data_IF_451254253670
#
_entry.id   IF_451254253670
#
_cell.length_a   1.000
_cell.length_b   1.000
_cell.length_c   1.000
_cell.angle_alpha   90.00
_cell.angle_beta   90.00
_cell.angle_gamma   90.00
#
_symmetry.space_group_name_H-M   'P 1'
#
loop_
_entity.id
_entity.type
_entity.pdbx_description
1 polymer ?
#
# COMPACT_ATOMS: atom_id res chain seq x y z
N UNK A 1 -35.54 -20.02 -21.61
CA UNK A 1 -33.94 -20.66 -21.20
C UNK A 1 -33.99 -20.25 -19.60
N UNK A 2 -34.37 -19.70 -18.51
CA UNK A 2 -34.80 -19.44 -17.16
C UNK A 2 -35.39 -20.71 -16.65
N UNK A 3 -36.56 -20.96 -17.18
CA UNK A 3 -37.69 -22.05 -16.98
C UNK A 3 -36.66 -23.98 -16.83
N UNK A 4 -35.84 -23.76 -17.75
CA UNK A 4 -34.98 -24.98 -18.00
C UNK A 4 -33.75 -24.97 -16.96
N UNK A 5 -33.37 -23.69 -16.29
CA UNK A 5 -32.30 -23.47 -15.62
C UNK A 5 -32.81 -24.35 -14.16
N UNK A 6 -33.95 -23.77 -13.80
CA UNK A 6 -34.73 -23.76 -11.88
C UNK A 6 -35.02 -25.19 -12.05
N UNK A 7 -35.26 -26.42 -13.17
CA UNK A 7 -35.44 -27.86 -12.79
C UNK A 7 -33.92 -29.00 -12.68
N UNK A 8 -33.20 -27.69 -12.80
CA UNK A 8 -31.85 -28.34 -13.00
C UNK A 8 -31.03 -28.05 -11.69
N UNK A 9 -31.38 -28.52 -10.47
CA UNK A 9 -31.08 -28.28 -8.71
C UNK A 9 -29.39 -28.31 -8.47
N UNK A 10 -28.64 -28.90 -9.29
CA UNK A 10 -27.09 -28.97 -9.07
C UNK A 10 -26.96 -27.33 -10.02
N UNK A 11 -27.29 -27.26 -11.00
CA UNK A 11 -27.38 -26.24 -11.82
C UNK A 11 -27.38 -24.69 -11.04
N UNK A 12 -28.43 -24.54 -10.45
CA UNK A 12 -29.39 -23.77 -9.90
C UNK A 12 -28.25 -22.96 -8.82
N UNK A 13 -27.77 -24.24 -7.91
CA UNK A 13 -26.95 -24.24 -6.88
C UNK A 13 -25.65 -23.39 -6.92
N UNK A 14 -25.05 -24.36 -8.46
CA UNK A 14 -23.85 -23.66 -8.61
C UNK A 14 -23.50 -22.68 -9.38
N UNK A 15 -25.34 -22.03 -9.66
CA UNK A 15 -25.36 -20.45 -10.01
C UNK A 15 -25.11 -19.58 -8.58
N UNK A 16 -25.82 -19.93 -8.04
CA UNK A 16 -25.97 -19.14 -6.34
C UNK A 16 -24.86 -19.01 -5.65
N UNK A 17 -24.14 -20.38 -6.17
CA UNK A 17 -22.63 -20.40 -5.04
C UNK A 17 -21.66 -19.31 -5.78
N UNK A 18 -21.65 -19.35 -7.14
CA UNK A 18 -20.47 -18.26 -7.59
C UNK A 18 -20.80 -16.74 -7.45
N UNK A 19 -22.39 -16.19 -7.86
CA UNK A 19 -23.16 -15.10 -7.07
C UNK A 19 -22.43 -14.90 -5.93
N UNK A 20 -22.97 -15.88 -4.72
CA UNK A 20 -22.26 -15.92 -3.73
C UNK A 20 -20.79 -15.13 -3.65
N UNK A 21 -20.01 -16.25 -4.36
CA UNK A 21 -18.14 -16.29 -4.26
C UNK A 21 -18.19 -14.38 -4.83
N UNK A 22 -19.01 -14.30 -6.03
CA UNK A 22 -18.52 -12.74 -6.52
C UNK A 22 -18.82 -11.55 -5.72
N UNK A 23 -20.21 -11.52 -4.96
CA UNK A 23 -19.97 -10.87 -3.91
C UNK A 23 -19.41 -10.54 -2.31
N UNK A 24 -18.93 -11.79 -2.30
CA UNK A 24 -17.92 -11.55 -1.40
C UNK A 24 -16.04 -11.16 -2.13
N UNK A 25 -16.20 -11.21 -3.46
CA UNK A 25 -15.01 -11.03 -3.80
C UNK A 25 -15.35 -9.06 -3.72
N UNK A 26 -16.27 -8.93 -4.41
CA UNK A 26 -16.34 -7.45 -4.20
C UNK A 26 -16.46 -6.62 -3.01
N UNK A 27 -17.32 -7.31 -1.87
CA UNK A 27 -17.39 -6.72 -0.50
C UNK A 27 -15.93 -7.14 0.10
N UNK A 28 -15.18 -8.04 -0.21
CA UNK A 28 -13.52 -8.20 0.70
C UNK A 28 -12.99 -7.10 0.82
N UNK A 29 -12.68 -5.77 -0.90
CA UNK A 29 -12.42 -5.03 -1.10
C UNK A 29 -12.50 -4.00 -0.02
N UNK A 30 -13.93 -3.66 0.82
CA UNK A 30 -14.47 -3.09 1.46
C UNK A 30 -13.87 -3.60 2.85
N UNK A 31 -13.78 -4.47 3.10
CA UNK A 31 -13.78 -4.93 4.55
C UNK A 31 -11.66 -4.72 4.61
N UNK A 32 -11.12 -4.87 3.87
CA UNK A 32 -9.48 -5.20 4.32
C UNK A 32 -9.19 -3.20 4.63
N UNK A 33 -8.48 -3.12 5.53
CA UNK A 33 -8.34 -1.74 6.20
C UNK A 33 -7.09 -0.52 5.37
N UNK A 34 -6.60 -1.27 4.38
CA UNK A 34 -5.58 -0.49 3.10
C UNK A 34 -6.07 -0.31 2.31
N UNK A 35 -6.64 0.95 2.23
CA UNK A 35 -6.88 2.33 1.54
C UNK A 35 -6.32 3.02 0.82
N UNK A 36 -4.68 2.31 0.08
CA UNK A 36 -3.40 2.77 -0.24
C UNK A 36 -3.77 2.40 -1.39
N UNK A 37 -3.46 3.27 -2.74
CA UNK A 37 -3.54 2.72 -4.37
C UNK A 37 -2.69 1.63 -4.40
N UNK A 38 -2.89 0.44 -5.25
CA UNK A 38 -2.80 -1.05 -5.12
C UNK A 38 -2.25 -1.65 -4.13
N UNK A 39 -2.82 -1.07 -2.65
CA UNK A 39 -2.04 -2.02 -1.09
C UNK A 39 -0.26 -1.36 -2.02
N UNK A 40 -0.12 -0.69 -1.90
CA UNK A 40 1.69 -0.42 -2.04
C UNK A 40 2.28 0.19 -0.92
N UNK A 41 1.76 0.18 0.13
CA UNK A 41 2.02 0.62 1.54
C UNK A 41 3.44 -0.35 1.80
N UNK A 42 3.54 -1.64 1.07
CA UNK A 42 4.56 -2.68 1.61
C UNK A 42 6.01 -2.08 1.61
N UNK A 43 6.41 -1.89 2.45
CA UNK A 43 7.65 -1.45 2.24
C UNK A 43 8.96 -2.13 2.45
N UNK A 44 8.74 -3.13 1.02
CA UNK A 44 9.69 -4.03 0.54
C UNK A 44 11.25 -4.01 1.17
N UNK A 45 11.75 -3.16 0.89
CA UNK A 45 13.23 -2.42 1.75
C UNK A 45 13.31 -3.68 2.89
N UNK A 46 12.03 -3.19 3.91
CA UNK A 46 12.55 -3.91 5.30
C UNK A 46 11.72 -5.30 5.44
N UNK A 47 10.50 -5.34 4.30
CA UNK A 47 9.81 -6.82 4.46
C UNK A 47 10.95 -8.25 4.81
N UNK A 48 12.21 -7.98 4.99
CA UNK A 48 12.74 -8.81 5.16
C UNK A 48 13.33 -8.92 6.52
N UNK A 49 13.19 -7.75 7.42
CA UNK A 49 14.00 -7.68 8.50
C UNK A 49 13.37 -8.47 9.54
N UNK A 50 13.73 -8.87 10.52
CA UNK A 50 13.08 -9.71 11.86
C UNK A 50 12.04 -8.64 12.69
N UNK A 51 10.92 -9.38 13.12
CA UNK A 51 9.84 -8.88 14.10
C UNK A 51 11.22 -8.47 15.34
N UNK A 52 10.97 -7.31 15.70
CA UNK A 52 11.58 -6.35 17.01
C UNK A 52 12.89 -5.45 16.08
N UNK A 53 12.35 -5.11 15.04
CA UNK A 53 13.07 -3.99 13.82
C UNK A 53 12.94 -2.59 14.01
N UNK A 54 13.71 -2.01 14.27
CA UNK A 54 13.24 -0.44 14.41
C UNK A 54 13.78 0.27 13.11
N UNK A 55 13.31 1.19 12.79
CA UNK A 55 13.87 1.83 11.31
C UNK A 55 13.12 3.43 11.44
N UNK A 56 14.00 4.44 11.11
CA UNK A 56 14.06 5.63 10.93
C UNK A 56 13.04 6.20 9.51
N UNK A 57 11.70 6.50 9.08
CA UNK A 57 11.32 6.62 8.27
C UNK A 57 11.38 8.57 7.96
N UNK A 58 11.51 8.62 6.45
CA UNK A 58 12.26 10.16 5.96
C UNK A 58 10.53 9.77 5.32
N UNK A 59 9.70 10.94 5.51
CA UNK A 59 8.60 11.42 4.58
C UNK A 59 8.87 11.97 3.37
N UNK A 60 9.03 12.07 2.56
CA UNK A 60 8.80 12.55 0.92
C UNK A 60 7.72 13.04 0.56
N UNK A 61 7.04 14.16 0.71
CA UNK A 61 6.08 14.32 -0.33
C UNK A 61 6.41 14.13 -2.30
N UNK A 62 5.54 13.26 -2.35
CA UNK A 62 5.43 12.96 -3.83
C UNK A 62 4.59 13.75 -4.20
N UNK A 63 5.13 14.74 -5.96
CA UNK A 63 4.23 15.18 -6.76
C UNK A 63 2.71 14.71 -6.67
N UNK A 64 1.58 14.82 -6.36
CA UNK A 64 0.33 14.04 -6.85
C UNK A 64 -0.16 14.07 -8.24
N UNK A 65 -0.03 13.19 -8.91
CA UNK A 65 -0.69 12.87 -10.01
C UNK A 65 -1.95 13.19 -9.86
N UNK A 66 -2.48 14.49 -10.54
CA UNK A 66 -3.60 14.55 -10.65
C UNK A 66 -4.74 13.53 -11.04
N UNK A 67 -5.42 12.75 -9.82
CA UNK A 67 -6.29 11.37 -10.84
C UNK A 67 -7.66 12.37 -10.12
N UNK A 68 -8.67 12.01 -10.88
CA UNK A 68 -9.96 12.31 -10.67
C UNK A 68 -11.14 12.26 -9.70
N UNK A 69 -11.34 13.23 -8.79
CA UNK A 69 -11.78 12.99 -7.36
C UNK A 69 -12.97 12.11 -7.31
N UNK A 70 -13.63 11.29 -8.51
CA UNK A 70 -14.46 10.72 -8.40
C UNK A 70 -14.79 9.90 -7.34
N UNK A 71 -15.76 9.56 -5.94
CA UNK A 71 -16.17 8.51 -5.56
C UNK A 71 -16.12 7.26 -5.82
N UNK A 72 -16.20 6.91 -7.03
CA UNK A 72 -16.31 5.90 -7.85
C UNK A 72 -14.67 5.38 -8.11
N UNK A 73 -13.80 6.01 -8.76
CA UNK A 73 -12.46 5.65 -8.69
C UNK A 73 -11.58 5.83 -7.29
N UNK A 74 -12.03 6.24 -6.54
CA UNK A 74 -11.51 6.07 -5.08
C UNK A 74 -11.97 5.22 -4.50
N UNK A 75 -12.88 4.36 -4.76
CA UNK A 75 -13.76 3.16 -4.64
C UNK A 75 -12.97 2.00 -5.28
N UNK A 76 -12.53 2.40 -6.61
CA UNK A 76 -11.82 1.09 -7.24
C UNK A 76 -10.45 0.84 -7.29
N UNK A 77 -10.16 2.37 -7.14
CA UNK A 77 -8.16 2.00 -7.46
C UNK A 77 -7.90 2.72 -6.18
N UNK A 78 -8.30 2.73 -4.94
CA UNK A 78 -8.06 3.43 -3.49
C UNK A 78 -7.51 5.02 -3.40
N UNK A 79 -6.79 5.35 -2.41
CA UNK A 79 -6.36 6.96 -2.36
C UNK A 79 -5.08 6.76 -2.69
N UNK A 80 -4.07 7.65 -3.69
CA UNK A 80 -2.84 7.91 -3.91
C UNK A 80 -1.71 8.56 -2.45
N UNK A 81 -1.45 7.89 -2.33
CA UNK A 81 -0.49 8.32 -0.74
C UNK A 81 0.52 9.90 -1.27
N UNK A 82 -0.26 10.64 -0.73
CA UNK A 82 0.45 12.05 -0.20
C UNK A 82 1.99 11.68 -0.14
N UNK A 83 2.34 11.47 0.82
CA UNK A 83 3.48 11.55 1.53
C UNK A 83 4.23 9.73 1.20
N UNK A 84 5.15 9.65 0.65
CA UNK A 84 5.91 8.65 0.55
C UNK A 84 7.10 8.19 1.50
N UNK A 85 6.92 7.06 2.42
CA UNK A 85 8.08 6.85 3.76
C UNK A 85 9.24 6.06 2.86
N UNK A 86 10.16 6.57 3.06
CA UNK A 86 11.20 5.53 3.09
C UNK A 86 12.27 5.13 3.98
N UNK A 87 12.70 4.10 4.05
CA UNK A 87 13.22 3.59 5.56
C UNK A 87 14.82 4.19 4.90
N UNK A 88 15.38 4.96 6.29
CA UNK A 88 17.33 5.39 6.28
C UNK A 88 17.69 5.18 7.11
N UNK A 89 18.70 5.11 7.26
CA UNK A 89 19.62 4.17 8.51
C UNK A 89 20.59 5.56 8.98
N UNK A 90 21.08 7.25 8.22
CA UNK A 90 21.18 7.46 8.91
C UNK A 90 20.99 8.98 7.51
N UNK A 91 21.73 10.39 8.06
CA UNK A 91 21.66 11.15 7.54
C UNK A 91 23.41 11.90 7.34
N UNK A 92 23.63 12.73 6.09
CA UNK A 92 24.85 13.46 6.41
C UNK A 92 24.65 14.95 6.01
N UNK A 93 25.04 15.81 6.52
CA UNK A 93 24.74 17.28 6.32
C UNK A 93 23.39 17.44 6.50
N UNK A 94 22.93 18.33 5.80
CA UNK A 94 21.51 19.18 5.74
C UNK A 94 20.45 18.33 4.83
N UNK A 95 21.03 17.89 3.24
CA UNK A 95 20.01 17.02 2.90
C UNK A 95 20.56 15.67 2.23
N UNK A 96 21.54 15.37 2.76
CA UNK A 96 21.64 13.93 1.97
C UNK A 96 21.39 12.41 3.12
N UNK A 97 20.61 11.55 2.65
CA UNK A 97 20.23 10.47 3.21
C UNK A 97 20.32 9.13 2.87
N UNK A 98 20.85 8.11 3.96
CA UNK A 98 21.54 7.09 3.80
C UNK A 98 20.22 6.20 3.31
N UNK A 99 19.59 5.59 2.21
CA UNK A 99 18.55 4.80 2.11
C UNK A 99 18.86 3.38 2.46
N UNK A 100 18.06 2.50 3.10
CA UNK A 100 18.15 1.53 3.93
C UNK A 100 17.95 -0.22 2.64
N UNK A 101 18.88 -0.82 2.17
CA UNK A 101 18.44 -1.34 1.42
C UNK A 101 18.75 -3.09 2.34
N UNK A 102 17.45 -4.31 1.41
CA UNK A 102 17.84 -5.32 2.25
C UNK A 102 19.38 -6.00 2.18
N UNK A 103 19.98 -5.92 1.64
CA UNK A 103 21.60 -6.46 1.09
C UNK A 103 22.56 -5.67 2.40
N UNK A 104 22.05 -4.78 3.15
CA UNK A 104 23.07 -4.27 3.95
C UNK A 104 23.77 -2.81 3.49
N UNK A 105 23.21 -2.70 1.69
CA UNK A 105 23.86 -1.58 1.02
C UNK A 105 23.18 -0.09 0.80
N UNK A 106 23.87 1.11 1.22
CA UNK A 106 23.35 1.96 2.06
C UNK A 106 23.62 2.91 0.32
N UNK A 107 22.39 3.36 -0.07
CA UNK A 107 22.38 4.12 -0.99
C UNK A 107 22.15 5.69 -0.83
N UNK A 108 23.17 6.23 -1.03
CA UNK A 108 23.39 7.78 -0.44
C UNK A 108 22.54 8.74 -1.67
N UNK A 109 21.22 10.04 -0.68
CA UNK A 109 20.21 10.20 -2.09
C UNK A 109 20.63 11.75 -1.55
N UNK A 110 20.12 12.42 -2.29
CA UNK A 110 20.13 13.78 -2.15
C UNK A 110 18.77 14.31 -2.11
N UNK A 111 18.23 14.80 -1.28
CA UNK A 111 16.82 15.60 -1.07
C UNK A 111 16.52 16.80 -1.82
N UNK A 112 17.56 17.63 -2.06
CA UNK A 112 17.80 18.81 -2.57
C UNK A 112 16.90 20.00 -2.10
N UNK A 113 16.82 19.84 -0.54
CA UNK A 113 15.99 20.74 0.36
C UNK A 113 17.00 20.00 1.99
N UNK A 114 16.72 21.36 2.85
CA UNK A 114 16.91 20.90 3.77
C UNK A 114 16.25 19.79 4.63
N UNK A 115 16.52 18.75 5.31
CA UNK A 115 15.60 17.62 5.95
C UNK A 115 15.37 18.40 7.57
N UNK A 116 13.99 18.48 7.41
CA UNK A 116 13.35 19.16 8.69
C UNK A 116 13.43 17.96 9.61
N UNK A 117 13.37 18.01 11.25
CA UNK A 117 13.03 16.96 12.01
C UNK A 117 11.27 16.50 11.59
N UNK A 118 10.55 17.23 11.50
CA UNK A 118 8.94 16.75 11.32
C UNK A 118 9.24 15.72 10.12
N UNK A 119 10.15 16.07 9.05
CA UNK A 119 10.05 14.49 7.94
C UNK A 119 10.35 13.23 8.71
N UNK A 120 10.95 13.34 9.63
CA UNK A 120 11.22 12.27 10.25
C UNK A 120 10.80 11.24 11.47
N UNK A 121 9.93 10.00 11.18
CA UNK A 121 9.71 9.42 12.25
C UNK A 121 9.68 7.64 12.46
N UNK A 122 10.20 7.76 13.84
CA UNK A 122 10.77 6.49 14.11
C UNK A 122 9.48 5.31 14.12
N UNK A 123 9.98 4.28 13.72
CA UNK A 123 8.80 2.99 13.58
C UNK A 123 9.29 1.53 14.09
N UNK A 124 8.59 0.91 14.94
CA UNK A 124 8.92 -0.21 15.25
C UNK A 124 8.24 -1.62 15.28
N UNK A 125 8.75 -2.78 14.38
CA UNK A 125 7.90 -3.62 13.37
C UNK A 125 7.72 -4.75 14.63
N UNK A 126 7.17 -5.18 15.28
CA UNK A 126 6.68 -6.75 15.82
C UNK A 126 6.62 -7.69 15.68
#
# INVERSE_FOLDING_TARGET
MWKKINKNKLGLFGLVFIAGLTAVSLLGYLIIPDSSSNANDIHLKIALQKPGFSVDFLSISQPLKEQSNSLLSHWLFGSPNKLNKVPIMGLSGTDSFAVFDKRGVYLWQRLGRPIQQNDLSNTTFY
#
